data_IF_323730714833
#
_entry.id   IF_323730714833
#
_cell.length_a   1.000
_cell.length_b   1.000
_cell.length_c   1.000
_cell.angle_alpha   90.00
_cell.angle_beta   90.00
_cell.angle_gamma   90.00
#
_symmetry.space_group_name_H-M   'P 1'
#
loop_
_entity.id
_entity.type
_entity.pdbx_description
1 polymer ?
#
# COMPACT_ATOMS: atom_id res chain seq x y z
N UNK A 1 -1.56 -13.09 -5.83
CA UNK A 1 -1.29 -11.77 -5.28
C UNK A 1 -1.90 -12.61 -3.50
N UNK A 2 -1.15 -11.85 -2.34
CA UNK A 2 -1.64 -11.75 -1.16
C UNK A 2 -3.37 -10.87 -1.50
N UNK A 3 -4.31 -10.75 -0.63
CA UNK A 3 -5.36 -9.92 -0.65
C UNK A 3 -5.23 -8.70 -0.03
N UNK A 4 -5.39 -7.62 -0.07
CA UNK A 4 -5.11 -6.15 0.70
C UNK A 4 -6.73 -5.67 0.13
N UNK A 5 -6.93 -4.36 0.90
CA UNK A 5 -7.48 -3.28 1.04
C UNK A 5 -6.91 -1.92 0.34
N UNK A 6 -8.09 -1.82 -0.83
CA UNK A 6 -7.46 -0.52 -1.73
C UNK A 6 -8.18 0.38 -1.38
N UNK A 7 -7.53 1.60 -1.14
CA UNK A 7 -8.45 3.19 -1.01
C UNK A 7 -7.77 3.65 -1.99
N UNK A 8 -9.01 4.45 -3.00
CA UNK A 8 -8.27 5.82 -3.57
C UNK A 8 -8.27 6.94 -2.80
N UNK A 9 -7.01 7.97 -2.62
CA UNK A 9 -7.47 8.78 -2.22
C UNK A 9 -7.14 10.18 -3.43
N UNK A 10 -8.45 10.75 -3.19
CA UNK A 10 -8.97 12.47 -3.89
C UNK A 10 -7.85 13.38 -3.99
N UNK A 11 -7.67 13.22 -2.61
CA UNK A 11 -6.49 14.78 -2.02
C UNK A 11 -5.67 14.06 -1.14
N UNK A 12 -4.24 15.16 -1.33
CA UNK A 12 -3.27 14.84 0.25
C UNK A 12 -3.80 14.29 1.36
N UNK A 13 -4.69 15.16 1.70
CA UNK A 13 -5.26 14.92 3.24
C UNK A 13 -5.59 13.63 3.51
N UNK A 14 -6.68 13.33 2.29
CA UNK A 14 -7.63 12.16 2.55
C UNK A 14 -6.64 10.97 2.43
N UNK A 15 -5.03 11.10 1.54
CA UNK A 15 -4.36 9.91 2.39
C UNK A 15 -3.88 10.08 3.25
N UNK A 16 -3.40 11.37 3.60
CA UNK A 16 -2.48 11.28 5.45
C UNK A 16 -4.24 10.90 5.92
N UNK A 17 -5.27 11.20 6.17
CA UNK A 17 -6.21 10.64 7.22
C UNK A 17 -6.19 8.80 6.98
N UNK A 18 -6.47 8.60 5.77
CA UNK A 18 -6.20 6.94 5.52
C UNK A 18 -4.96 6.29 6.11
N UNK A 19 -3.80 7.00 6.02
CA UNK A 19 -2.71 6.40 7.10
C UNK A 19 -2.18 6.09 8.12
N UNK A 20 -3.04 7.80 8.69
CA UNK A 20 -3.40 7.89 10.11
C UNK A 20 -3.89 6.35 10.56
N UNK A 21 -5.23 6.41 10.07
CA UNK A 21 -6.23 5.48 9.77
C UNK A 21 -6.04 4.42 10.40
N UNK A 22 -5.03 3.79 9.55
CA UNK A 22 -4.56 2.68 8.98
C UNK A 22 -3.31 2.10 10.07
N UNK A 23 -2.66 3.10 10.64
CA UNK A 23 -1.35 3.08 10.84
C UNK A 23 -0.69 1.97 12.28
N UNK A 24 -1.96 1.29 12.56
CA UNK A 24 -1.57 -0.49 13.23
C UNK A 24 -1.17 -1.48 12.31
N UNK A 25 -1.69 -1.14 10.80
CA UNK A 25 -1.60 -2.14 9.82
C UNK A 25 -0.13 -2.04 8.80
N UNK A 26 0.31 -2.84 8.01
CA UNK A 26 1.20 -2.62 7.10
C UNK A 26 0.51 -1.96 5.93
N UNK A 27 0.71 -0.66 5.84
CA UNK A 27 0.18 0.45 4.91
C UNK A 27 1.59 0.92 3.82
N UNK A 28 1.25 0.46 2.77
CA UNK A 28 1.65 1.39 1.88
C UNK A 28 0.93 2.26 0.77
N UNK A 29 1.70 3.14 0.34
CA UNK A 29 0.73 4.13 -0.75
C UNK A 29 1.22 3.64 -2.10
N UNK A 30 0.22 4.03 -3.40
CA UNK A 30 0.77 3.56 -4.43
C UNK A 30 0.88 4.72 -5.16
N UNK A 31 2.02 4.90 -5.98
CA UNK A 31 1.94 6.02 -7.34
C UNK A 31 1.51 5.45 -8.39
N UNK A 32 2.63 4.90 -9.40
CA UNK A 32 2.58 4.47 -10.56
C UNK A 32 2.84 2.87 -10.15
N UNK A 33 3.06 2.10 -9.27
CA UNK A 33 3.16 1.16 -8.74
C UNK A 33 3.49 0.30 -9.55
N UNK A 34 4.77 0.65 -10.41
CA UNK A 34 5.86 -0.42 -11.36
C UNK A 34 6.67 -1.08 -10.37
N UNK A 35 7.30 -0.78 -9.70
CA UNK A 35 8.34 -1.26 -8.60
C UNK A 35 7.20 -2.02 -7.47
N UNK A 36 6.41 -0.95 -6.86
CA UNK A 36 5.40 -2.17 -5.37
C UNK A 36 4.47 -3.06 -5.96
N UNK A 37 4.02 -2.94 -7.11
CA UNK A 37 2.93 -4.24 -7.63
C UNK A 37 3.79 -4.80 -8.09
N UNK A 38 4.65 -4.69 -9.19
CA UNK A 38 5.11 -5.40 -10.27
C UNK A 38 6.05 -5.91 -9.63
N UNK A 39 7.06 -5.75 -8.80
CA UNK A 39 8.26 -6.18 -8.30
C UNK A 39 8.08 -6.93 -6.95
N UNK A 40 7.18 -6.49 -5.80
CA UNK A 40 7.35 -6.44 -4.62
C UNK A 40 5.87 -7.65 -4.67
N UNK A 41 4.74 -7.25 -4.77
CA UNK A 41 3.40 -8.25 -4.59
C UNK A 41 3.30 -8.94 -5.28
N UNK A 42 3.63 -8.83 -7.08
CA UNK A 42 3.32 -10.16 -7.87
C UNK A 42 4.64 -11.39 -7.47
N UNK A 43 5.44 -10.78 -7.28
CA UNK A 43 7.10 -11.94 -7.24
C UNK A 43 6.76 -12.25 -5.55
N UNK A 44 5.81 -11.88 -4.86
CA UNK A 44 6.04 -12.33 -3.33
C UNK A 44 6.99 -12.34 -2.66
N UNK A 45 8.08 -11.13 -3.08
CA UNK A 45 9.01 -10.53 -2.18
C UNK A 45 8.69 -9.57 -0.87
N UNK A 46 9.18 -11.14 -0.02
CA UNK A 46 9.20 -10.76 1.39
C UNK A 46 9.92 -11.22 2.32
N UNK A 47 10.34 -10.52 3.78
CA UNK A 47 11.45 -10.57 4.50
C UNK A 47 11.08 -9.63 5.39
N UNK A 48 12.08 -10.21 6.82
CA UNK A 48 12.52 -9.31 7.88
C UNK A 48 12.18 -7.72 7.49
N UNK A 49 11.48 -7.02 7.65
CA UNK A 49 11.47 -5.26 7.31
C UNK A 49 10.83 -4.80 6.01
N UNK A 50 10.19 -6.20 5.49
CA UNK A 50 9.51 -6.00 4.40
C UNK A 50 8.34 -6.68 4.66
N UNK A 51 7.36 -6.48 4.41
CA UNK A 51 6.06 -7.12 5.03
C UNK A 51 4.89 -6.89 4.05
N UNK A 52 4.56 -7.81 3.58
CA UNK A 52 3.57 -7.21 2.35
C UNK A 52 2.22 -6.60 2.98
N UNK A 53 1.99 -5.64 1.87
CA UNK A 53 1.08 -4.61 2.10
C UNK A 53 -0.22 -5.09 2.63
N UNK A 54 -1.03 -4.96 3.71
CA UNK A 54 -2.48 -5.35 3.90
C UNK A 54 -3.62 -4.28 3.43
N UNK A 55 -3.27 -2.76 3.51
CA UNK A 55 -4.01 -2.09 3.16
C UNK A 55 -2.78 -1.17 2.29
N UNK A 56 -3.37 -0.68 0.87
CA UNK A 56 -3.10 0.21 -0.21
C UNK A 56 -3.70 1.48 -0.41
N UNK A 57 -2.97 2.57 -0.61
CA UNK A 57 -3.57 4.14 -1.17
C UNK A 57 -3.35 4.00 -2.24
N UNK A 58 -3.65 4.50 -3.43
CA UNK A 58 -4.07 4.98 -4.55
C UNK A 58 -3.72 6.38 -4.18
N UNK A 59 -2.79 6.99 -5.38
CA UNK A 59 -3.02 8.55 -4.83
C UNK A 59 -2.91 8.89 -6.98
N UNK A 60 -3.32 8.14 -7.44
CA UNK A 60 -3.77 8.03 -9.16
C UNK A 60 -4.98 9.21 -9.39
#
# INVERSE_FOLDING_TARGET
>A
MRGFELYDAGTVREAVDLLQKHGSRTVKVLGGGSDLVGGVMKDWVQGKGMPLPEVLIDLT
#
